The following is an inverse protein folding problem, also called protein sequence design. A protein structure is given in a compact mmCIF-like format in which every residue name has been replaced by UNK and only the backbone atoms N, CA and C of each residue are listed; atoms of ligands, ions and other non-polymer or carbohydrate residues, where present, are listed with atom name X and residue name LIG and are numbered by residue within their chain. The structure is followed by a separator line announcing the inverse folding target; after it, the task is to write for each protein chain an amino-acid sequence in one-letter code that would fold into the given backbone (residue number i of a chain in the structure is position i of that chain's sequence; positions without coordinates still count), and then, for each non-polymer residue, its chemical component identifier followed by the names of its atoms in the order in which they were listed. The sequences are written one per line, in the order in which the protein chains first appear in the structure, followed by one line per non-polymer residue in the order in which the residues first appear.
data_IF_633683698313
#
_entry.id   IF_633683698313
#
_cell.length_a   1.000
_cell.length_b   1.000
_cell.length_c   1.000
_cell.angle_alpha   90.00
_cell.angle_beta   90.00
_cell.angle_gamma   90.00
#
_symmetry.space_group_name_H-M   'P 1'
#
loop_
_entity.id
_entity.type
_entity.pdbx_description
1 polymer ?
#
# COMPACT_ATOMS: atom_id res chain seq x y z
N UNK A 1 -6.18 -18.55 21.77
CA UNK A 1 -6.60 -17.55 22.85
C UNK A 1 -8.10 -17.75 23.35
N UNK A 2 -8.87 -17.42 23.87
CA UNK A 2 -10.02 -17.65 24.47
C UNK A 2 -11.16 -16.09 24.16
N UNK A 3 -12.36 -15.97 23.80
CA UNK A 3 -13.10 -15.31 23.84
C UNK A 3 -13.55 -14.22 24.94
N UNK A 4 -13.46 -13.30 24.78
CA UNK A 4 -13.48 -12.34 26.24
C UNK A 4 -14.82 -11.37 25.49
N UNK A 5 -16.05 -11.64 26.89
CA UNK A 5 -17.10 -11.15 26.35
C UNK A 5 -17.33 -9.89 27.80
N UNK A 6 -17.47 -8.61 27.04
CA UNK A 6 -17.54 -7.96 27.59
C UNK A 6 -18.83 -7.50 28.42
N UNK A 7 -19.12 -6.41 29.48
CA UNK A 7 -20.54 -6.39 29.58
C UNK A 7 -20.62 -4.54 29.37
N UNK A 8 -21.89 -4.20 29.52
CA UNK A 8 -21.69 -2.47 29.01
C UNK A 8 -21.25 -1.88 30.93
N UNK A 9 -20.20 -0.62 30.53
CA UNK A 9 -20.10 -0.28 29.30
C UNK A 9 -19.08 -0.34 28.41
N UNK A 10 -18.69 -1.14 28.60
CA UNK A 10 -17.20 -1.53 27.70
C UNK A 10 -17.37 -1.66 26.41
N UNK A 11 -17.11 -0.80 25.49
CA UNK A 11 -17.74 -0.77 23.75
C UNK A 11 -16.45 -1.06 23.37
N UNK A 12 -14.84 -0.65 24.07
CA UNK A 12 -13.82 -0.54 22.89
C UNK A 12 -12.59 -1.15 23.77
N UNK A 13 -11.69 -1.71 23.86
CA UNK A 13 -10.32 -1.74 24.07
C UNK A 13 -9.32 -2.06 22.95
N UNK A 14 -8.38 -1.03 23.08
CA UNK A 14 -7.66 -0.93 22.16
C UNK A 14 -6.39 -1.01 22.41
N UNK A 15 -4.63 -1.27 21.84
CA UNK A 15 -3.90 -1.03 22.54
C UNK A 15 -2.36 -2.03 23.05
N UNK A 16 -1.84 -2.00 23.81
CA UNK A 16 -0.59 -2.51 24.28
C UNK A 16 -1.12 -2.80 25.77
N UNK A 17 -1.35 -3.85 26.49
CA UNK A 17 -1.89 -4.70 27.64
C UNK A 17 -0.73 -4.90 28.34
N UNK A 18 0.69 -5.53 27.58
CA UNK A 18 1.52 -5.99 28.56
C UNK A 18 2.74 -5.62 27.73
N UNK A 19 3.63 -4.88 28.05
CA UNK A 19 5.12 -4.39 27.85
C UNK A 19 6.09 -5.86 27.70
N UNK A 20 5.51 -6.54 28.43
CA UNK A 20 6.44 -8.11 28.83
C UNK A 20 7.01 -8.30 27.80
N UNK A 21 5.32 -8.64 27.25
CA UNK A 21 5.30 -9.44 25.91
C UNK A 21 4.84 -8.81 24.75
N UNK A 22 5.16 -7.56 24.57
CA UNK A 22 4.84 -6.67 23.59
C UNK A 22 3.49 -7.42 22.87
N UNK A 23 2.79 -7.78 23.15
CA UNK A 23 1.46 -8.14 22.76
C UNK A 23 0.31 -6.68 22.61
N UNK A 24 -0.79 -6.58 21.59
CA UNK A 24 -2.11 -6.16 21.85
C UNK A 24 -2.51 -6.51 21.41
N UNK A 25 -3.95 -6.67 22.06
CA UNK A 25 -4.87 -7.01 22.58
C UNK A 25 -6.10 -5.96 21.48
N UNK A 26 -6.77 -6.12 20.58
CA UNK A 26 -8.03 -5.32 19.56
C UNK A 26 -9.47 -6.05 20.00
N UNK A 27 -10.29 -5.02 20.94
CA UNK A 27 -11.55 -5.16 21.34
C UNK A 27 -12.31 -5.47 20.11
N UNK A 28 -13.06 -6.45 19.15
CA UNK A 28 -13.83 -5.98 18.26
C UNK A 28 -15.36 -6.33 18.61
N UNK A 29 -16.23 -5.72 18.49
CA UNK A 29 -17.88 -5.95 18.20
C UNK A 29 -18.11 -6.44 16.61
N UNK A 30 -18.84 -7.78 16.65
CA UNK A 30 -19.20 -8.28 15.53
C UNK A 30 -20.42 -9.09 15.95
N UNK A 31 -21.42 -8.55 15.31
CA UNK A 31 -22.98 -8.43 15.46
C UNK A 31 -23.39 -8.24 16.89
N UNK A 32 -24.06 -9.12 18.05
CA UNK A 32 -23.90 -8.80 19.42
C UNK A 32 -22.88 -9.55 20.13
N UNK A 33 -21.70 -10.15 19.36
CA UNK A 33 -20.77 -10.68 19.92
C UNK A 33 -19.57 -9.50 20.15
N UNK A 34 -18.92 -9.45 21.12
CA UNK A 34 -17.83 -9.16 21.00
C UNK A 34 -16.33 -9.64 21.42
N UNK A 35 -15.33 -9.63 20.38
CA UNK A 35 -14.15 -9.84 20.53
C UNK A 35 -12.64 -9.64 21.41
N UNK A 36 -11.98 -10.58 21.66
CA UNK A 36 -10.29 -9.78 21.59
C UNK A 36 -9.49 -10.36 21.07
N UNK A 37 -8.88 -10.15 20.24
CA UNK A 37 -7.73 -10.66 19.58
C UNK A 37 -6.17 -10.18 20.15
N UNK A 38 -4.69 -11.39 20.40
CA UNK A 38 -4.08 -11.11 20.56
C UNK A 38 -2.75 -10.77 19.18
N UNK A 39 -2.31 -9.97 19.21
CA UNK A 39 -1.24 -9.40 18.01
C UNK A 39 -0.02 -9.25 19.01
N UNK A 40 0.79 -10.20 18.59
CA UNK A 40 2.27 -10.35 19.04
C UNK A 40 3.27 -9.23 17.88
N UNK A 41 4.51 -9.19 18.13
CA UNK A 41 5.29 -8.81 17.29
C UNK A 41 6.16 -9.58 16.71
N UNK A 42 6.13 -9.55 15.32
CA UNK A 42 7.19 -10.30 14.15
C UNK A 42 8.33 -11.07 14.90
N UNK A 43 8.00 -12.23 15.04
CA UNK A 43 9.38 -13.24 15.65
C UNK A 43 10.89 -13.26 14.31
N UNK A 44 10.03 -13.31 13.51
CA UNK A 44 11.15 -13.76 12.33
C UNK A 44 11.67 -12.76 11.98
N UNK A 45 12.72 -13.48 11.68
CA UNK A 45 13.88 -11.96 10.75
C UNK A 45 13.59 -11.51 9.64
N UNK A 46 13.70 -10.28 9.17
CA UNK A 46 13.13 -9.97 8.12
C UNK A 46 14.25 -10.88 6.93
N UNK A 47 13.74 -11.20 6.17
CA UNK A 47 14.56 -11.89 4.85
C UNK A 47 15.07 -11.03 3.70
N UNK A 48 16.13 -10.82 3.19
CA UNK A 48 17.07 -10.11 2.08
C UNK A 48 16.11 -9.51 1.15
N UNK A 49 14.59 -11.04 0.75
CA UNK A 49 13.93 -10.28 -0.29
C UNK A 49 12.83 -9.47 0.42
N UNK A 50 12.22 -9.25 1.22
CA UNK A 50 11.53 -8.61 2.15
C UNK A 50 12.36 -7.36 2.11
N UNK A 51 13.49 -7.14 2.55
CA UNK A 51 14.14 -5.88 2.12
C UNK A 51 14.07 -5.55 0.97
N UNK A 52 14.35 -6.05 -0.05
CA UNK A 52 14.32 -5.59 -1.61
C UNK A 52 13.19 -5.19 -1.67
N UNK A 53 12.19 -5.64 -1.15
CA UNK A 53 10.81 -5.05 -1.72
C UNK A 53 10.90 -3.97 -1.63
N UNK A 54 11.03 -3.66 -0.05
CA UNK A 54 10.46 -2.42 0.71
C UNK A 54 11.37 -1.19 0.20
N UNK A 55 12.72 -1.56 -0.22
CA UNK A 55 13.72 -0.56 -1.19
C UNK A 55 12.98 -0.32 -2.46
N UNK A 56 12.12 -1.22 -3.26
CA UNK A 56 12.02 -0.90 -4.72
C UNK A 56 10.37 -0.10 -4.21
N UNK A 57 9.19 -0.73 -3.29
CA UNK A 57 8.50 0.26 -3.33
C UNK A 57 8.60 1.66 -2.60
N UNK A 58 9.75 1.91 -1.58
CA UNK A 58 10.58 3.46 -1.69
C UNK A 58 10.75 4.22 -2.93
N UNK A 59 11.52 3.68 -3.50
CA UNK A 59 11.83 4.37 -4.90
C UNK A 59 10.84 4.32 -5.73
N UNK A 60 10.05 3.47 -5.92
CA UNK A 60 9.09 3.64 -6.61
C UNK A 60 7.92 4.72 -6.71
N UNK A 61 7.23 4.64 -5.25
CA UNK A 61 6.71 5.60 -4.30
C UNK A 61 7.44 7.02 -4.71
N UNK A 62 8.62 7.33 -4.31
CA UNK A 62 9.26 8.57 -4.80
C UNK A 62 8.99 8.95 -6.16
N UNK A 63 9.35 8.00 -6.94
CA UNK A 63 9.14 8.62 -8.39
C UNK A 63 8.20 8.73 -8.94
N UNK A 64 7.13 8.24 -8.69
CA UNK A 64 5.31 8.34 -8.72
C UNK A 64 5.21 9.72 -8.45
N UNK A 65 5.43 9.92 -7.00
CA UNK A 65 5.09 11.06 -6.66
C UNK A 65 5.62 12.49 -6.91
N UNK A 66 7.67 12.50 -7.47
CA UNK A 66 7.96 13.67 -8.23
C UNK A 66 7.09 13.49 -9.77
N UNK A 67 7.29 12.54 -10.29
CA UNK A 67 6.13 12.64 -11.67
C UNK A 67 4.92 13.68 -11.58
N UNK A 68 3.92 12.62 -10.81
CA UNK A 68 3.04 13.57 -10.30
C UNK A 68 2.79 14.84 -10.04
N UNK A 69 4.04 15.78 -9.21
CA UNK A 69 4.37 17.05 -8.89
C UNK A 69 5.26 17.85 -10.10
N UNK A 70 5.01 17.10 -11.33
CA UNK A 70 6.25 17.75 -12.30
C UNK A 70 5.11 18.25 -13.11
N UNK A 71 4.74 19.54 -13.27
CA UNK A 71 3.90 20.40 -13.75
C UNK A 71 4.49 20.48 -15.58
N UNK A 72 5.42 20.22 -16.09
CA UNK A 72 5.79 19.63 -17.43
C UNK A 72 5.26 18.78 -18.35
N UNK A 73 4.80 17.54 -17.24
CA UNK A 73 4.44 16.62 -17.34
C UNK A 73 2.90 16.21 -16.75
N UNK A 74 2.65 16.83 -16.24
CA UNK A 74 1.12 16.92 -15.30
C UNK A 74 -0.07 16.53 -16.70
N UNK A 75 -0.16 17.20 -17.48
CA UNK A 75 -1.15 17.77 -19.07
C UNK A 75 -0.89 16.35 -19.40
N UNK A 76 -0.12 15.98 -20.15
CA UNK A 76 0.57 14.88 -20.87
C UNK A 76 -0.18 13.32 -20.09
N UNK A 77 0.24 13.51 -18.64
CA UNK A 77 0.06 12.16 -18.28
C UNK A 77 -1.13 12.26 -17.88
N UNK A 78 -1.99 12.99 -17.50
CA UNK A 78 -3.38 12.98 -17.42
C UNK A 78 -4.18 12.66 -18.83
N UNK A 79 -3.76 12.78 -19.31
CA UNK A 79 -4.45 12.43 -20.79
C UNK A 79 -3.97 11.37 -21.42
N UNK A 80 -2.93 10.96 -21.17
CA UNK A 80 -2.17 9.24 -21.34
C UNK A 80 -3.41 8.66 -20.37
N UNK A 81 -3.62 9.00 -19.30
CA UNK A 81 -4.17 7.90 -18.18
C UNK A 81 -5.91 7.53 -18.80
N UNK A 82 -6.32 9.48 -18.94
CA UNK A 82 -7.61 9.05 -19.53
C UNK A 82 -7.72 8.41 -20.94
N UNK A 83 -6.61 8.44 -22.15
CA UNK A 83 -6.44 7.69 -23.16
C UNK A 83 -6.29 6.25 -22.87
N UNK A 84 -5.72 5.77 -22.48
CA UNK A 84 -5.34 4.24 -21.98
C UNK A 84 -6.82 3.44 -21.43
N UNK A 85 -7.34 4.54 -20.66
CA UNK A 85 -8.21 4.13 -19.71
C UNK A 85 -9.60 3.80 -20.29
N UNK A 86 -9.71 4.77 -21.54
CA UNK A 86 -10.73 4.36 -23.01
C UNK A 86 -10.60 3.27 -23.37
N UNK A 87 -9.54 3.00 -23.94
CA UNK A 87 -8.83 2.08 -24.93
C UNK A 87 -9.17 0.56 -23.78
N UNK A 88 -8.69 0.56 -22.89
CA UNK A 88 -8.91 -0.70 -22.25
C UNK A 88 -10.06 -1.13 -21.97
N UNK A 89 -10.81 -0.15 -21.52
CA UNK A 89 -12.28 0.10 -21.07
C UNK A 89 -12.32 -0.87 -19.59
N UNK A 90 -12.90 -1.76 -19.85
CA UNK A 90 -13.24 -2.60 -18.40
C UNK A 90 -11.81 -3.74 -18.11
N UNK A 91 -11.15 -4.09 -18.97
CA UNK A 91 -9.81 -4.49 -18.50
C UNK A 91 -8.79 -3.36 -18.03
N UNK A 92 -9.27 -2.23 -17.43
CA UNK A 92 -8.23 -1.33 -17.22
C UNK A 92 -8.10 -1.15 -15.34
N UNK A 93 -7.83 -1.78 -14.71
CA UNK A 93 -7.60 -2.19 -13.14
C UNK A 93 -7.23 -1.23 -12.19
N UNK A 94 -6.93 0.28 -12.71
CA UNK A 94 -6.20 1.31 -11.57
C UNK A 94 -7.81 1.91 -12.15
N UNK A 95 -8.41 2.67 -10.75
CA UNK A 95 -9.64 3.39 -10.09
C UNK A 95 -8.96 4.91 -10.35
N UNK A 96 -7.83 5.23 -9.62
CA UNK A 96 -7.05 6.36 -10.00
C UNK A 96 -5.76 6.84 -10.66
N UNK A 97 -5.75 8.28 -11.10
CA UNK A 97 -4.40 8.84 -12.10
C UNK A 97 -3.16 8.27 -10.79
N UNK A 98 -2.91 8.60 -9.34
CA UNK A 98 -2.06 8.27 -8.80
C UNK A 98 -1.18 6.96 -8.57
N UNK A 99 -2.64 6.04 -8.55
CA UNK A 99 -2.64 4.41 -8.68
C UNK A 99 -1.68 3.81 -10.08
N UNK A 100 -2.37 4.56 -11.14
CA UNK A 100 -2.12 4.36 -12.23
C UNK A 100 -0.29 5.10 -12.85
N UNK A 101 0.03 6.08 -12.40
CA UNK A 101 1.37 6.51 -11.92
C UNK A 101 2.20 5.70 -11.29
N UNK A 102 1.60 5.08 -10.13
CA UNK A 102 2.69 4.10 -9.15
C UNK A 102 3.00 2.72 -10.29
N UNK A 103 1.64 2.59 -10.71
CA UNK A 103 1.53 0.97 -11.63
C UNK A 103 2.97 1.14 -12.67
N UNK A 104 2.93 2.59 -13.28
CA UNK A 104 4.00 2.66 -14.33
C UNK A 104 5.03 2.81 -13.51
N UNK A 105 5.17 3.52 -12.86
CA UNK A 105 6.19 3.60 -12.30
C UNK A 105 7.08 1.84 -11.52
N UNK A 106 6.49 1.10 -11.03
CA UNK A 106 6.56 0.06 -10.77
C UNK A 106 7.59 -0.83 -11.59
N UNK A 107 6.38 -0.71 -13.12
CA UNK A 107 7.19 -1.32 -14.49
C UNK A 107 8.59 -0.85 -14.81
N UNK A 108 8.51 0.22 -14.55
CA UNK A 108 9.79 1.31 -15.15
C UNK A 108 11.15 0.92 -13.93
N UNK A 109 10.55 0.22 -12.74
CA UNK A 109 11.87 0.03 -11.77
C UNK A 109 13.16 -0.70 -12.48
N UNK A 110 14.56 -0.38 -11.97
CA UNK A 110 15.34 -1.10 -13.03
C UNK A 110 16.15 -1.76 -11.88
N UNK A 111 15.86 -3.33 -11.37
CA UNK A 111 16.35 -3.71 -10.36
C UNK A 111 18.08 -4.17 -10.27
N UNK A 112 18.85 -3.94 -11.15
CA UNK A 112 20.06 -3.60 -11.33
C UNK A 112 20.98 -2.17 -10.26
N UNK A 113 20.19 -1.07 -10.51
CA UNK A 113 20.99 0.43 -10.70
C UNK A 113 19.51 0.72 -10.15
N UNK A 114 18.71 -0.30 -8.88
CA UNK A 114 17.81 0.48 -8.23
C UNK A 114 17.44 1.60 -8.23
N UNK A 115 16.79 2.18 -9.46
CA UNK A 115 15.92 3.42 -10.05
C UNK A 115 14.97 3.21 -10.89
N UNK A 116 14.37 4.53 -10.76
CA UNK A 116 12.72 4.34 -11.97
C UNK A 116 13.37 5.36 -12.70
N UNK A 117 13.16 4.93 -14.26
CA UNK A 117 13.54 5.87 -15.42
C UNK A 117 12.38 5.77 -16.29
N UNK A 118 11.11 6.84 -16.23
CA UNK A 118 9.84 6.49 -16.95
C UNK A 118 10.23 7.32 -17.99
N UNK A 119 9.40 6.73 -19.31
CA UNK A 119 9.60 7.65 -20.15
C UNK A 119 9.16 9.38 -20.31
N UNK A 120 9.12 10.22 -21.43
CA UNK A 120 7.96 11.07 -21.26
C UNK A 120 6.51 10.63 -21.67
N UNK A 121 6.32 10.14 -22.00
CA UNK A 121 4.85 9.29 -22.39
C UNK A 121 4.11 8.31 -21.75
N UNK A 122 3.63 8.10 -20.95
CA UNK A 122 3.38 6.66 -19.91
C UNK A 122 2.51 5.99 -20.88
N UNK A 123 1.75 6.23 -21.48
CA UNK A 123 0.97 5.48 -22.46
C UNK A 123 1.63 4.14 -22.97
N UNK A 124 3.09 4.53 -23.38
CA UNK A 124 3.95 3.62 -24.33
C UNK A 124 4.32 2.73 -23.12
N UNK A 125 4.35 2.35 -22.04
CA UNK A 125 4.83 0.94 -20.96
C UNK A 125 3.45 0.27 -21.00
N UNK A 126 3.75 -0.76 -21.56
CA UNK A 126 2.81 -1.98 -21.83
C UNK A 126 2.20 -2.86 -20.64
#
# INVERSE_FOLDING_TARGET
MGKVVFDDPVHHISGRISKKYRTCYNYRKWSDRKYTSVHGDRTTPVTADELAQRQKFRVVRLAALNRSMDLSHLTYDQMDFIEEKKTKGSSFKYTTYKGWLFGKAWKCYNESTHEVNMPERLNTIG
#
